data_IF_557072790283
#
_entry.id   IF_557072790283
#
_cell.length_a   1.000
_cell.length_b   1.000
_cell.length_c   1.000
_cell.angle_alpha   90.00
_cell.angle_beta   90.00
_cell.angle_gamma   90.00
#
_symmetry.space_group_name_H-M   'P 1'
#
loop_
_entity.id
_entity.type
_entity.pdbx_description
1 polymer ?
#
# COMPACT_ATOMS: atom_id res chain seq x y z
N UNK A 1 27.29 51.39 25.54
CA UNK A 1 28.50 50.64 26.09
C UNK A 1 28.30 49.50 25.21
N UNK A 2 29.10 49.37 24.18
CA UNK A 2 29.29 48.49 23.53
C UNK A 2 30.12 47.40 24.31
N UNK A 3 29.18 46.64 24.95
CA UNK A 3 29.88 45.22 25.90
C UNK A 3 31.10 44.49 24.97
N UNK A 4 32.01 44.57 24.49
CA UNK A 4 33.09 44.14 23.74
C UNK A 4 33.44 42.98 24.46
N UNK A 5 32.44 41.79 23.89
CA UNK A 5 32.90 40.33 24.60
C UNK A 5 34.28 40.27 24.80
N UNK A 6 34.92 39.90 25.88
CA UNK A 6 36.55 39.51 25.74
C UNK A 6 36.65 38.62 24.41
N UNK A 7 37.98 38.33 23.96
CA UNK A 7 38.39 37.08 23.28
C UNK A 7 38.42 35.65 24.42
N UNK A 8 38.47 35.50 25.28
CA UNK A 8 38.49 34.27 26.37
C UNK A 8 36.70 34.28 26.77
N UNK A 9 36.00 35.21 26.28
CA UNK A 9 34.53 34.95 26.89
C UNK A 9 34.26 34.17 25.03
N UNK A 10 34.29 34.92 24.21
CA UNK A 10 34.14 34.12 23.18
C UNK A 10 34.56 32.29 22.83
N UNK A 11 35.92 32.15 23.49
CA UNK A 11 36.03 31.16 23.14
C UNK A 11 35.75 30.02 24.27
N UNK A 12 35.64 30.94 25.57
CA UNK A 12 34.64 30.08 26.31
C UNK A 12 33.09 29.82 25.82
N UNK A 13 32.27 30.28 24.89
CA UNK A 13 31.13 30.15 24.80
C UNK A 13 31.15 29.18 23.11
N UNK A 14 32.53 29.38 22.79
CA UNK A 14 32.28 28.94 21.53
C UNK A 14 32.90 26.93 22.25
N UNK A 15 33.57 26.40 22.69
CA UNK A 15 33.18 25.60 23.49
C UNK A 15 32.38 25.06 24.32
N UNK A 16 31.38 25.67 24.58
CA UNK A 16 30.23 25.39 25.55
C UNK A 16 29.16 25.35 23.97
N UNK A 17 28.75 25.88 23.44
CA UNK A 17 28.12 25.39 22.24
C UNK A 17 28.68 23.95 21.27
N UNK A 18 29.82 24.17 21.40
CA UNK A 18 30.03 22.86 20.75
C UNK A 18 29.97 21.59 21.52
N UNK A 19 29.83 21.61 22.96
CA UNK A 19 29.75 20.23 23.77
C UNK A 19 28.23 19.96 23.30
N UNK A 20 26.97 21.04 23.24
CA UNK A 20 25.87 20.92 23.10
C UNK A 20 25.37 20.73 21.91
N UNK A 21 26.37 21.13 20.54
CA UNK A 21 25.90 20.17 19.64
C UNK A 21 26.34 19.23 19.45
N UNK A 22 27.26 18.49 20.12
CA UNK A 22 27.74 16.75 20.05
C UNK A 22 26.96 16.75 20.77
N UNK A 23 26.19 16.91 21.62
CA UNK A 23 24.83 15.95 22.69
C UNK A 23 23.61 16.12 21.74
N UNK A 24 23.26 17.25 20.68
CA UNK A 24 22.43 17.17 19.83
C UNK A 24 22.30 16.26 18.69
N UNK A 25 23.79 16.19 18.44
CA UNK A 25 23.98 15.23 17.42
C UNK A 25 24.46 13.61 17.22
N UNK A 26 24.66 13.53 18.45
CA UNK A 26 23.96 12.34 19.25
C UNK A 26 23.14 11.65 19.31
N UNK A 27 22.11 12.56 19.77
CA UNK A 27 20.24 12.28 19.87
C UNK A 27 20.06 12.05 18.68
N UNK A 28 20.67 12.89 17.58
CA UNK A 28 19.66 12.76 16.30
C UNK A 28 20.08 11.35 15.32
N UNK A 29 21.35 11.45 15.76
CA UNK A 29 22.10 10.03 15.10
C UNK A 29 21.68 9.12 15.72
N UNK A 30 20.83 8.31 16.35
CA UNK A 30 19.81 7.30 17.04
C UNK A 30 18.43 7.48 16.56
N UNK A 31 17.92 8.34 16.30
CA UNK A 31 16.56 8.95 15.88
C UNK A 31 16.82 8.66 14.33
N UNK A 32 17.54 8.69 13.75
CA UNK A 32 17.63 8.82 11.95
C UNK A 32 18.36 7.64 11.21
N UNK A 33 18.73 6.62 12.68
CA UNK A 33 19.32 5.10 11.77
C UNK A 33 18.73 4.75 10.74
N UNK A 34 19.41 4.59 9.85
CA UNK A 34 18.41 4.54 8.28
C UNK A 34 17.60 2.96 8.18
N UNK A 35 17.65 2.01 9.15
CA UNK A 35 17.45 0.58 9.18
C UNK A 35 16.04 0.74 10.26
N UNK A 36 15.92 1.61 10.82
CA UNK A 36 14.82 2.18 11.66
C UNK A 36 13.58 2.25 10.98
N UNK A 37 13.66 3.63 9.84
CA UNK A 37 13.09 4.15 9.23
C UNK A 37 12.67 3.39 8.21
N UNK A 38 13.48 2.38 7.80
CA UNK A 38 13.27 1.43 6.41
C UNK A 38 12.33 0.41 7.15
N UNK A 39 12.10 0.01 8.33
CA UNK A 39 11.58 -1.12 8.51
C UNK A 39 9.93 -0.91 9.15
N UNK A 40 9.83 0.22 9.91
CA UNK A 40 9.05 1.04 9.85
C UNK A 40 8.03 1.50 8.65
N UNK A 41 8.32 1.73 7.75
CA UNK A 41 8.04 1.92 6.41
C UNK A 41 7.40 0.39 6.05
N UNK A 42 8.57 -0.28 6.15
CA UNK A 42 7.95 -1.71 5.60
C UNK A 42 6.60 -2.66 5.80
N UNK A 43 6.97 -2.01 7.91
CA UNK A 43 5.82 -2.62 8.92
C UNK A 43 4.68 -1.77 7.87
N UNK A 44 4.02 -0.92 8.08
CA UNK A 44 3.11 0.01 7.66
C UNK A 44 2.36 -0.26 6.17
N UNK A 45 3.71 -0.71 5.27
CA UNK A 45 2.94 -1.24 3.97
C UNK A 45 2.30 -2.39 3.77
N UNK A 46 3.26 -3.37 4.58
CA UNK A 46 2.50 -4.63 5.04
C UNK A 46 1.34 -4.90 5.75
N UNK A 47 1.21 -4.16 7.01
CA UNK A 47 0.05 -4.28 7.29
C UNK A 47 -1.60 -3.60 6.26
N UNK A 48 -1.25 -2.77 5.11
CA UNK A 48 -2.07 -2.09 4.44
C UNK A 48 -2.49 -2.81 3.47
N UNK A 49 -1.28 -3.52 2.90
CA UNK A 49 -1.59 -5.07 1.94
C UNK A 49 -2.30 -6.11 2.72
N UNK A 50 -2.09 -6.27 4.03
CA UNK A 50 -2.85 -7.78 4.56
C UNK A 50 -4.47 -7.18 4.41
N UNK A 51 -4.80 -5.71 5.06
CA UNK A 51 -6.41 -5.63 5.52
C UNK A 51 -6.68 -5.63 4.24
N UNK A 52 -6.47 -5.02 3.41
CA UNK A 52 -7.10 -4.43 2.04
C UNK A 52 -7.22 -5.83 1.00
N UNK A 53 -6.30 -6.50 0.82
CA UNK A 53 -5.98 -7.51 0.21
C UNK A 53 -7.16 -9.02 0.31
N UNK A 54 -6.88 -8.85 2.07
CA UNK A 54 -7.46 -10.00 2.64
C UNK A 54 -9.14 -9.44 2.55
N UNK A 55 -9.41 -8.66 2.47
CA UNK A 55 -11.06 -8.20 2.24
C UNK A 55 -11.61 -8.16 1.00
N UNK A 56 -10.37 -7.58 0.08
CA UNK A 56 -10.96 -7.85 -1.50
C UNK A 56 -11.34 -9.22 -1.53
N UNK A 57 -10.27 -10.38 -0.92
CA UNK A 57 -10.29 -11.47 -1.62
C UNK A 57 -11.61 -12.38 -1.08
N UNK A 58 -11.81 -12.16 0.53
CA UNK A 58 -13.15 -12.55 0.80
C UNK A 58 -13.89 -12.00 0.34
N UNK A 59 -14.18 -10.35 -0.31
CA UNK A 59 -15.28 -9.97 -0.98
C UNK A 59 -15.33 -10.95 -2.04
N UNK A 60 -14.79 -10.96 -2.86
CA UNK A 60 -14.89 -11.34 -4.37
C UNK A 60 -15.36 -12.85 -3.97
N UNK A 61 -14.80 -13.60 -3.32
CA UNK A 61 -15.26 -15.18 -2.90
C UNK A 61 -16.75 -14.70 -2.51
N UNK A 62 -17.16 -13.92 -1.96
CA UNK A 62 -18.75 -14.05 -1.15
C UNK A 62 -19.36 -13.42 -2.46
N UNK A 63 -18.75 -12.82 -3.52
CA UNK A 63 -19.46 -12.34 -4.74
C UNK A 63 -20.18 -13.64 -5.67
N UNK A 64 -19.00 -14.54 -5.89
CA UNK A 64 -18.72 -15.73 -6.60
C UNK A 64 -19.47 -16.65 -5.78
N UNK A 65 -19.63 -16.53 -4.92
CA UNK A 65 -20.30 -17.85 -4.14
C UNK A 65 -21.54 -17.83 -4.21
N UNK A 66 -22.40 -16.52 -4.19
CA UNK A 66 -23.31 -16.06 -3.96
C UNK A 66 -23.76 -16.29 -5.67
N UNK A 67 -23.26 -15.78 -6.35
CA UNK A 67 -23.54 -15.78 -8.36
C UNK A 67 -23.67 -17.05 -8.08
N UNK A 68 -23.00 -17.98 -7.87
CA UNK A 68 -22.85 -19.94 -7.98
C UNK A 68 -23.81 -20.45 -7.51
N UNK A 69 -24.04 -20.16 -6.27
CA UNK A 69 -25.60 -20.45 -5.52
C UNK A 69 -27.18 -20.37 -6.67
N UNK A 70 -26.72 -19.46 -7.36
CA UNK A 70 -28.10 -19.28 -8.27
C UNK A 70 -27.90 -20.22 -9.64
N UNK A 71 -26.72 -20.48 -9.58
CA UNK A 71 -26.40 -21.41 -10.89
C UNK A 71 -26.23 -22.78 -11.01
N UNK A 72 -26.24 -23.13 -9.46
CA UNK A 72 -26.40 -24.37 -8.97
C UNK A 72 -27.52 -25.38 -8.16
N UNK A 73 -27.64 -26.20 -8.31
CA UNK A 73 -28.66 -27.32 -7.73
C UNK A 73 -28.09 -27.41 -6.19
N UNK A 74 -29.46 -27.94 -5.48
CA UNK A 74 -28.93 -27.97 -3.45
C UNK A 74 -28.30 -28.96 -3.45
N UNK A 75 -27.67 -29.86 -4.22
CA UNK A 75 -26.56 -31.09 -4.65
C UNK A 75 -25.06 -30.53 -4.89
N UNK A 76 -25.24 -29.52 -5.48
CA UNK A 76 -24.17 -28.54 -6.31
C UNK A 76 -23.84 -28.86 -7.34
N UNK A 77 -24.51 -29.65 -8.05
CA UNK A 77 -24.89 -29.86 -9.46
C UNK A 77 -24.93 -28.40 -10.72
N UNK A 78 -24.31 -28.23 -11.13
CA UNK A 78 -24.36 -26.85 -12.51
C UNK A 78 -25.87 -26.84 -13.15
N UNK A 79 -26.88 -26.12 -12.81
CA UNK A 79 -27.98 -26.39 -13.52
C UNK A 79 -28.26 -25.26 -14.78
N UNK A 80 -27.52 -26.37 -15.84
CA UNK A 80 -27.51 -26.23 -17.25
C UNK A 80 -28.30 -25.31 -17.72
N UNK A 81 -29.59 -25.45 -17.54
CA UNK A 81 -30.90 -25.09 -18.05
C UNK A 81 -30.49 -22.96 -18.34
N UNK A 82 -29.67 -22.93 -17.17
CA UNK A 82 -29.23 -21.60 -16.87
C UNK A 82 -27.75 -21.02 -17.04
N UNK A 83 -27.11 -21.79 -16.76
CA UNK A 83 -25.38 -21.48 -17.57
C UNK A 83 -25.10 -21.38 -18.63
N UNK A 84 -25.37 -22.58 -19.06
CA UNK A 84 -25.50 -22.25 -20.91
C UNK A 84 -26.03 -21.52 -21.59
N UNK A 85 -26.71 -20.81 -21.32
CA UNK A 85 -27.43 -19.03 -22.01
C UNK A 85 -26.43 -18.00 -21.39
N UNK A 86 -26.22 -18.27 -20.56
CA UNK A 86 -25.61 -16.97 -19.64
C UNK A 86 -23.77 -17.14 -20.25
N UNK A 87 -23.75 -18.53 -20.27
CA UNK A 87 -22.45 -18.12 -20.97
C UNK A 87 -21.89 -18.22 -22.21
N UNK A 88 -23.03 -18.28 -22.96
CA UNK A 88 -22.82 -18.17 -24.58
C UNK A 88 -23.28 -16.13 -24.97
N UNK A 89 -24.24 -15.37 -24.05
CA UNK A 89 -23.98 -14.40 -24.11
C UNK A 89 -22.30 -14.08 -23.25
N UNK A 90 -22.09 -14.24 -22.24
CA UNK A 90 -20.78 -13.95 -21.91
C UNK A 90 -19.69 -13.84 -23.02
N UNK A 91 -19.50 -14.83 -23.77
CA UNK A 91 -18.68 -15.21 -24.85
C UNK A 91 -19.25 -14.42 -25.67
N UNK A 92 -20.26 -14.14 -26.10
CA UNK A 92 -19.95 -13.04 -26.98
C UNK A 92 -20.23 -11.71 -27.05
N UNK A 93 -20.11 -11.21 -25.89
CA UNK A 93 -19.97 -9.81 -24.85
C UNK A 93 -18.24 -9.59 -24.89
N UNK A 94 -17.64 -10.33 -24.74
CA UNK A 94 -16.23 -11.10 -24.84
C UNK A 94 -15.35 -11.00 -26.51
N UNK A 95 -16.23 -11.50 -26.94
CA UNK A 95 -15.22 -11.40 -28.46
C UNK A 95 -15.79 -10.21 -29.28
N UNK A 96 -16.77 -9.38 -29.09
CA UNK A 96 -17.66 -7.61 -29.36
C UNK A 96 -16.75 -7.09 -28.85
N UNK A 97 -16.04 -7.04 -27.36
CA UNK A 97 -14.87 -6.18 -26.72
C UNK A 97 -13.81 -6.33 -27.32
N UNK A 98 -12.86 -7.75 -28.13
CA UNK A 98 -12.08 -7.58 -28.54
C UNK A 98 -12.04 -7.45 -29.79
N UNK A 99 -13.39 -7.98 -31.03
CA UNK A 99 -13.26 -7.41 -31.73
C UNK A 99 -13.57 -5.65 -32.06
N UNK A 100 -13.97 -4.94 -31.56
CA UNK A 100 -13.93 -3.27 -31.24
C UNK A 100 -13.08 -2.77 -30.87
N UNK A 101 -12.06 -3.78 -29.70
CA UNK A 101 -10.67 -2.76 -29.64
C UNK A 101 -9.57 -3.19 -30.35
N UNK A 102 -9.51 -4.40 -31.19
CA UNK A 102 -8.60 -4.33 -32.22
C UNK A 102 -9.02 -3.65 -33.50
N UNK A 103 -10.20 -3.45 -33.42
CA UNK A 103 -11.23 -2.19 -34.62
C UNK A 103 -10.51 -0.57 -34.06
N UNK A 104 -10.93 -0.53 -33.52
CA UNK A 104 -9.81 1.09 -32.47
C UNK A 104 -8.24 1.22 -33.09
N UNK A 105 -7.88 0.26 -33.21
CA UNK A 105 -6.05 0.09 -33.39
C UNK A 105 -5.76 0.04 -34.48
N UNK A 106 -6.36 -0.14 -35.63
CA UNK A 106 -6.01 -0.48 -36.98
C UNK A 106 -6.90 0.55 -37.56
#
# INVERSE_FOLDING_TARGET
MSDVRTPAQIEADIVRRREQLAVTLDEIGIRVHPQTIIGDAKAKVASTVDQTVGRAFVAVNRVVSDVKARFTHEDGAPRLERVVPVAVAAVAVVGLLVASSRKRRG
#
